data_IF_870386656819
#
_entry.id   IF_870386656819
#
_cell.length_a   1.000
_cell.length_b   1.000
_cell.length_c   1.000
_cell.angle_alpha   90.00
_cell.angle_beta   90.00
_cell.angle_gamma   90.00
#
_symmetry.space_group_name_H-M   'P 1'
#
loop_
_entity.id
_entity.type
_entity.pdbx_description
1 polymer ?
#
# COMPACT_ATOMS: atom_id res chain seq x y z
N UNK A 1 21.77 -19.92 -19.14
CA UNK A 1 21.82 -19.78 -17.67
C UNK A 1 20.53 -18.50 -17.59
N UNK A 2 19.18 -19.07 -17.03
CA UNK A 2 18.57 -18.22 -16.00
C UNK A 2 18.24 -17.01 -16.10
N UNK A 3 18.35 -16.22 -16.42
CA UNK A 3 18.12 -14.86 -16.46
C UNK A 3 16.96 -14.63 -14.73
N UNK A 4 17.71 -13.57 -13.29
CA UNK A 4 16.51 -13.72 -12.14
C UNK A 4 15.51 -12.82 -12.58
N UNK A 5 14.40 -13.34 -12.59
CA UNK A 5 13.07 -12.69 -12.80
C UNK A 5 13.24 -11.62 -11.28
N UNK A 6 13.00 -10.49 -11.46
CA UNK A 6 12.57 -9.81 -10.35
C UNK A 6 11.11 -9.67 -10.29
N UNK A 7 10.41 -10.16 -9.68
CA UNK A 7 9.14 -10.25 -8.94
C UNK A 7 8.76 -9.07 -8.18
N UNK A 8 8.44 -8.10 -8.76
CA UNK A 8 7.82 -6.97 -7.81
C UNK A 8 6.43 -7.27 -6.67
N UNK A 9 6.55 -7.98 -5.22
CA UNK A 9 6.48 -8.12 -4.71
C UNK A 9 5.49 -7.22 -3.80
N UNK A 10 4.03 -7.28 -4.42
CA UNK A 10 3.02 -6.07 -4.40
C UNK A 10 2.31 -6.70 -2.66
N UNK A 11 3.53 -6.07 -1.51
CA UNK A 11 2.92 -6.37 -0.13
C UNK A 11 1.65 -5.45 0.10
N UNK A 12 0.38 -5.91 -0.45
CA UNK A 12 -0.83 -5.10 -0.31
C UNK A 12 -1.81 -5.92 0.90
N UNK A 13 -0.90 -6.99 1.18
CA UNK A 13 -2.33 -7.81 2.24
C UNK A 13 -0.95 -7.52 3.73
N UNK A 14 -1.80 -6.74 4.89
CA UNK A 14 -1.33 -6.28 5.76
C UNK A 14 -1.85 -7.76 6.60
N UNK A 15 -0.68 -8.04 7.21
CA UNK A 15 -1.43 -9.59 8.65
C UNK A 15 -1.09 -8.87 9.99
N UNK A 16 -1.87 -9.76 10.63
CA UNK A 16 -2.13 -9.38 12.09
C UNK A 16 -0.67 -9.86 12.49
N UNK A 17 0.33 -8.92 13.56
CA UNK A 17 1.55 -9.22 14.15
C UNK A 17 1.42 -10.49 15.16
N UNK A 18 0.31 -11.05 15.72
CA UNK A 18 -0.22 -11.65 16.75
C UNK A 18 -0.54 -13.62 15.90
N UNK A 19 -1.50 -13.40 14.88
CA UNK A 19 -1.92 -14.55 14.43
C UNK A 19 -1.47 -14.63 12.85
N UNK A 20 -1.02 -13.78 12.38
CA UNK A 20 -0.79 -13.89 10.68
C UNK A 20 -1.50 -14.15 9.91
N UNK A 21 -3.03 -13.75 10.47
CA UNK A 21 -4.09 -13.79 9.30
C UNK A 21 -4.43 -12.39 8.84
N UNK A 22 -4.97 -12.11 7.76
CA UNK A 22 -5.19 -10.55 6.91
C UNK A 22 -6.08 -10.01 7.73
N UNK A 23 -5.56 -8.94 8.11
CA UNK A 23 -6.21 -7.61 8.41
C UNK A 23 -7.27 -6.56 7.52
N UNK A 24 -8.16 -6.30 8.35
CA UNK A 24 -9.46 -5.51 7.43
C UNK A 24 -9.24 -4.65 7.68
N UNK A 25 -9.24 -3.28 6.87
CA UNK A 25 -9.03 -2.12 6.97
C UNK A 25 -10.35 -1.30 7.69
N UNK A 26 -9.90 -0.73 8.58
CA UNK A 26 -11.00 0.09 9.59
C UNK A 26 -11.41 1.28 8.82
N UNK A 27 -10.52 2.17 9.05
CA UNK A 27 -10.31 3.72 9.05
C UNK A 27 -9.26 4.30 8.03
N UNK A 28 -9.33 5.08 7.55
CA UNK A 28 -8.31 6.22 6.75
C UNK A 28 -8.69 7.58 6.91
N UNK A 29 -7.37 8.25 7.60
CA UNK A 29 -7.61 9.65 8.16
C UNK A 29 -6.21 10.34 7.60
N UNK A 30 -6.94 11.54 7.44
CA UNK A 30 -5.70 12.21 6.75
C UNK A 30 -4.56 12.76 7.72
N UNK A 31 -3.71 12.64 7.97
CA UNK A 31 -2.63 12.84 8.80
C UNK A 31 -1.46 14.01 8.68
N UNK A 32 -0.59 13.57 7.24
CA UNK A 32 0.40 14.88 6.91
C UNK A 32 0.22 14.87 5.41
N UNK A 33 0.26 16.24 4.78
CA UNK A 33 0.35 16.16 3.35
C UNK A 33 1.46 14.97 2.54
N UNK A 34 0.48 14.02 2.10
CA UNK A 34 0.82 13.19 1.47
C UNK A 34 1.33 11.76 2.39
N UNK A 35 0.11 11.85 3.11
CA UNK A 35 0.50 10.79 4.00
C UNK A 35 -1.22 10.38 5.00
N UNK A 36 -1.48 9.47 4.90
CA UNK A 36 -2.56 8.65 5.53
C UNK A 36 -2.40 8.11 6.45
N UNK A 37 -2.98 7.83 7.81
CA UNK A 37 -2.85 7.14 9.06
C UNK A 37 -4.34 5.97 8.31
N UNK A 38 -3.44 4.32 8.06
CA UNK A 38 -4.79 3.69 7.76
C UNK A 38 -5.05 2.63 9.74
N UNK A 39 -6.01 2.38 9.55
CA UNK A 39 -5.97 1.55 10.70
C UNK A 39 -6.62 0.51 10.56
N UNK A 40 -6.19 -0.95 10.79
CA UNK A 40 -6.21 -2.27 10.66
C UNK A 40 -6.44 -2.89 11.60
N UNK A 41 -8.08 -3.77 11.25
CA UNK A 41 -8.61 -4.67 12.85
C UNK A 41 -7.83 -6.32 12.47
N UNK A 42 -7.90 -6.60 13.68
CA UNK A 42 -7.76 -8.02 13.14
C UNK A 42 -9.03 -8.73 13.52
N UNK A 43 -9.75 -9.63 12.87
CA UNK A 43 -11.22 -9.67 13.27
C UNK A 43 -11.37 -11.23 14.03
N UNK A 44 -10.07 -11.59 14.48
CA UNK A 44 -9.58 -12.58 14.98
C UNK A 44 -9.59 -12.66 16.28
N UNK A 45 -8.20 -11.72 16.29
CA UNK A 45 -7.48 -11.10 17.81
C UNK A 45 -8.50 -10.09 18.31
N UNK A 46 -9.21 -9.34 17.82
CA UNK A 46 -10.33 -8.05 18.21
C UNK A 46 -9.05 -6.82 18.43
N UNK A 47 -7.64 -6.93 17.82
CA UNK A 47 -6.77 -6.34 17.85
C UNK A 47 -6.51 -5.23 16.55
N UNK A 48 -6.37 -3.78 16.69
CA UNK A 48 -5.94 -2.87 15.89
C UNK A 48 -4.69 -3.01 15.95
N UNK A 49 -3.76 -2.18 14.20
CA UNK A 49 -2.43 -1.55 13.99
C UNK A 49 -2.44 -0.81 13.21
N UNK A 50 -2.06 0.89 13.70
CA UNK A 50 -2.10 1.23 12.96
C UNK A 50 -0.93 1.80 11.74
N UNK A 51 -1.15 2.01 10.93
CA UNK A 51 -0.01 2.57 9.59
C UNK A 51 0.36 3.68 9.02
N UNK A 52 1.02 4.79 8.73
CA UNK A 52 1.15 5.86 8.39
C UNK A 52 1.61 5.36 6.54
N UNK A 53 0.72 5.61 5.86
CA UNK A 53 1.46 5.24 4.67
C UNK A 53 1.11 6.41 3.69
N UNK A 54 2.38 6.55 2.68
CA UNK A 54 2.47 7.54 1.82
C UNK A 54 0.94 7.15 0.89
N UNK A 55 0.71 8.52 0.61
CA UNK A 55 -0.79 8.55 -0.13
C UNK A 55 0.61 8.55 -1.96
N UNK A 56 0.41 7.16 -2.67
CA UNK A 56 1.24 7.27 -3.85
C UNK A 56 -0.15 8.25 -5.06
N UNK A 57 0.05 9.62 -5.36
CA UNK A 57 -0.65 10.27 -6.05
C UNK A 57 -0.92 8.80 -7.05
N UNK A 58 -2.62 8.87 -7.20
CA UNK A 58 -3.02 7.69 -7.98
C UNK A 58 -2.35 7.89 -9.47
N UNK A 59 -2.09 6.49 -9.98
CA UNK A 59 -1.34 6.58 -11.05
C UNK A 59 -2.13 6.88 -12.64
N UNK A 60 -2.43 8.41 -12.43
CA UNK A 60 -4.11 8.95 -13.34
C UNK A 60 -3.19 10.32 -13.78
N UNK A 61 -2.38 10.63 -13.57
CA UNK A 61 -1.41 11.70 -14.15
C UNK A 61 -0.43 11.08 -15.16
N UNK A 62 -0.97 11.11 -16.31
CA UNK A 62 -0.52 10.79 -17.54
C UNK A 62 0.63 11.86 -18.00
N UNK A 63 1.84 11.54 -17.02
CA UNK A 63 2.44 12.48 -17.94
C UNK A 63 3.33 12.42 -18.97
N UNK A 64 3.56 13.55 -19.62
CA UNK A 64 3.19 13.54 -20.98
C UNK A 64 3.97 12.55 -21.74
N UNK A 65 3.63 12.52 -23.17
CA UNK A 65 4.18 11.94 -24.27
C UNK A 65 5.26 12.62 -24.93
N UNK A 66 6.61 12.01 -24.76
CA UNK A 66 7.69 13.05 -25.66
C UNK A 66 7.33 13.07 -27.04
N UNK A 67 6.92 14.14 -27.71
CA UNK A 67 7.14 14.45 -29.24
C UNK A 67 8.43 14.67 -29.72
N UNK A 68 8.83 13.34 -30.33
CA UNK A 68 9.94 12.99 -31.43
C UNK A 68 9.93 13.94 -32.29
N UNK A 69 10.17 15.12 -32.93
CA UNK A 69 10.64 16.15 -33.81
C UNK A 69 11.36 14.39 -35.31
N UNK A 70 10.26 14.43 -36.21
CA UNK A 70 11.13 14.59 -37.35
C UNK A 70 11.04 15.53 -38.52
#
# INVERSE_FOLDING_TARGET
MPTPTCTHHRTTEIRCLTCRQPMRLLTTEPSLPNFELRNYGCPHCGTDERFLMSIEAAAGASIGQATSSS
#
